data_IF_463227178700
#
_entry.id   IF_463227178700
#
_cell.length_a   1.000
_cell.length_b   1.000
_cell.length_c   1.000
_cell.angle_alpha   90.00
_cell.angle_beta   90.00
_cell.angle_gamma   90.00
#
_symmetry.space_group_name_H-M   'P 1'
#
loop_
_entity.id
_entity.type
_entity.pdbx_description
1 polymer ?
#
# COMPACT_ATOMS: atom_id res chain seq x y z
N UNK A 1 1.42 11.54 -15.69
CA UNK A 1 0.27 12.56 -15.71
C UNK A 1 -0.70 12.79 -14.82
N UNK A 2 -0.89 13.75 -13.96
CA UNK A 2 -1.69 13.62 -12.48
C UNK A 2 -2.84 13.64 -12.53
N UNK A 3 -3.74 13.01 -11.73
CA UNK A 3 -4.89 12.33 -12.34
C UNK A 3 -6.19 13.42 -11.50
N UNK A 4 -6.82 13.31 -12.04
CA UNK A 4 -7.78 14.45 -11.22
C UNK A 4 -9.02 14.09 -10.91
N UNK A 5 -9.94 14.72 -10.03
CA UNK A 5 -11.30 14.03 -9.03
C UNK A 5 -12.18 13.90 -10.27
N UNK A 6 -12.52 12.56 -10.02
CA UNK A 6 -13.63 12.22 -11.25
C UNK A 6 -12.82 11.35 -12.05
N UNK A 7 -11.71 10.88 -12.48
CA UNK A 7 -11.09 10.12 -12.78
C UNK A 7 -11.02 8.71 -13.00
N UNK A 8 -10.89 7.56 -13.82
CA UNK A 8 -10.97 6.31 -13.51
C UNK A 8 -9.60 5.98 -12.90
N UNK A 9 -9.30 5.67 -11.97
CA UNK A 9 -8.02 5.15 -11.12
C UNK A 9 -7.16 4.70 -12.12
N UNK A 10 -5.61 4.37 -12.66
CA UNK A 10 -5.27 3.47 -13.66
C UNK A 10 -5.25 2.08 -13.44
N UNK A 11 -6.01 1.43 -13.73
CA UNK A 11 -5.95 -0.24 -13.59
C UNK A 11 -4.18 -0.22 -13.89
N UNK A 12 -4.18 -1.98 -12.87
CA UNK A 12 -2.35 -1.96 -12.84
C UNK A 12 -2.30 -3.48 -12.63
N UNK A 13 -0.85 -4.47 -12.79
CA UNK A 13 -1.04 -5.45 -12.58
C UNK A 13 0.65 -5.47 -11.48
N UNK A 14 1.11 -5.98 -10.16
CA UNK A 14 1.95 -5.47 -9.68
C UNK A 14 2.15 -6.66 -8.28
N UNK A 15 3.12 -7.67 -7.70
CA UNK A 15 3.99 -8.23 -7.00
C UNK A 15 3.03 -7.27 -5.73
N UNK A 16 3.21 -7.44 -4.65
CA UNK A 16 2.86 -7.11 -2.95
C UNK A 16 3.41 -8.32 -2.48
N UNK A 17 3.53 -7.60 -1.18
CA UNK A 17 3.87 -8.19 0.11
C UNK A 17 2.06 -9.50 0.13
N UNK A 18 1.48 -9.46 0.00
CA UNK A 18 0.13 -10.51 -0.20
C UNK A 18 0.32 -11.23 -1.59
N UNK A 19 1.07 -11.21 -2.14
CA UNK A 19 0.46 -11.68 -4.02
C UNK A 19 0.40 -10.96 -5.00
N UNK A 20 0.15 -11.46 -5.99
CA UNK A 20 0.17 -10.04 -7.41
C UNK A 20 -1.29 -9.74 -7.46
N UNK A 21 -1.11 -8.47 -7.81
CA UNK A 21 -2.93 -7.54 -7.43
C UNK A 21 -2.85 -7.15 -8.85
N UNK A 22 -4.22 -7.53 -9.79
CA UNK A 22 -4.90 -6.91 -10.47
C UNK A 22 -6.09 -5.68 -9.78
N UNK A 23 -5.15 -4.61 -9.73
CA UNK A 23 -5.93 -3.26 -8.91
C UNK A 23 -7.57 -3.49 -9.28
N UNK A 24 -8.29 -3.01 -9.95
CA UNK A 24 -9.72 -2.75 -10.12
C UNK A 24 -10.40 -4.20 -9.77
N UNK A 25 -9.39 -5.77 -9.93
CA UNK A 25 -10.04 -6.58 -9.79
C UNK A 25 -9.74 -6.94 -8.04
N UNK A 26 -8.79 -6.68 -7.11
CA UNK A 26 -8.75 -6.10 -5.97
C UNK A 26 -9.38 -5.80 -5.04
N UNK A 27 -9.80 -4.44 -5.68
CA UNK A 27 -10.71 -3.45 -5.04
C UNK A 27 -12.30 -4.20 -5.31
N UNK A 28 -12.99 -4.16 -6.07
CA UNK A 28 -13.95 -4.73 -6.25
C UNK A 28 -14.95 -3.99 -6.20
N UNK A 29 -16.29 -3.76 -5.65
CA UNK A 29 -17.38 -3.29 -5.15
C UNK A 29 -17.15 -2.35 -3.90
N UNK A 30 -15.89 -2.79 -3.25
CA UNK A 30 -15.15 -1.68 -2.12
C UNK A 30 -14.70 -0.14 -2.52
N UNK A 31 -14.72 0.72 -1.31
CA UNK A 31 -13.51 1.72 -1.40
C UNK A 31 -12.21 1.33 -1.62
N UNK A 32 -11.43 2.31 -1.95
CA UNK A 32 -10.09 2.27 -1.71
C UNK A 32 -9.29 3.22 -1.41
N UNK A 33 -8.31 3.02 -0.14
CA UNK A 33 -7.10 4.34 -0.11
C UNK A 33 -5.94 3.40 -0.35
N UNK A 34 -5.31 3.99 -1.55
CA UNK A 34 -4.27 3.70 -2.40
C UNK A 34 -2.80 4.99 -1.62
N UNK A 35 -1.96 4.89 -0.73
CA UNK A 35 -1.53 6.04 -0.79
C UNK A 35 0.14 5.05 -1.00
N UNK A 36 1.19 6.04 -1.05
CA UNK A 36 2.62 5.69 -0.92
C UNK A 36 3.45 6.55 0.04
N UNK A 37 4.71 5.87 0.00
CA UNK A 37 5.70 6.01 1.27
C UNK A 37 6.74 6.04 0.14
N UNK A 38 8.04 7.17 0.59
CA UNK A 38 8.89 7.35 0.01
C UNK A 38 10.21 6.20 -0.19
N UNK A 39 10.27 5.72 0.85
CA UNK A 39 11.78 4.56 1.32
C UNK A 39 10.98 3.24 2.30
N UNK A 40 11.14 2.30 1.98
CA UNK A 40 11.66 1.39 3.25
C UNK A 40 12.12 1.50 4.39
N UNK A 41 12.33 1.48 5.69
CA UNK A 41 13.17 1.40 6.86
C UNK A 41 13.61 2.71 6.79
N UNK A 42 12.58 3.85 6.78
CA UNK A 42 12.39 5.10 7.06
C UNK A 42 12.17 5.54 8.56
N UNK A 43 12.37 6.11 9.01
CA UNK A 43 11.57 6.26 10.78
C UNK A 43 9.91 7.21 10.33
N UNK A 44 9.68 7.66 9.66
CA UNK A 44 8.69 8.27 9.59
C UNK A 44 7.34 7.02 8.75
N UNK A 45 7.84 6.85 7.41
CA UNK A 45 6.95 6.07 6.90
C UNK A 45 6.51 4.47 8.06
N UNK A 46 7.74 4.30 8.64
CA UNK A 46 7.52 3.21 10.03
C UNK A 46 6.11 3.31 10.60
N UNK A 47 6.37 4.72 10.95
CA UNK A 47 5.50 5.12 11.90
C UNK A 47 3.73 4.81 11.33
N UNK A 48 3.89 5.93 10.03
CA UNK A 48 2.78 5.93 9.08
C UNK A 48 2.33 4.80 8.99
N UNK A 49 2.82 3.91 8.48
CA UNK A 49 2.46 2.23 8.09
C UNK A 49 1.85 1.61 9.14
N UNK A 50 2.83 1.46 9.97
CA UNK A 50 2.04 0.96 11.60
C UNK A 50 0.79 1.32 11.84
N UNK A 51 0.38 3.08 12.08
CA UNK A 51 -0.87 2.94 12.63
C UNK A 51 -1.96 3.05 11.20
N UNK A 52 -1.09 2.73 10.01
CA UNK A 52 -2.51 1.98 8.94
C UNK A 52 -2.95 0.99 9.38
N UNK A 53 -1.97 0.31 9.86
CA UNK A 53 -2.68 -1.34 10.19
C UNK A 53 -3.37 -1.25 11.34
N UNK A 54 -3.11 -0.57 12.24
CA UNK A 54 -4.06 -0.41 13.46
C UNK A 54 -5.30 0.42 13.16
N UNK A 55 -5.83 1.31 11.94
CA UNK A 55 -6.86 1.72 11.53
C UNK A 55 -7.52 0.46 10.55
N UNK A 56 -6.66 -0.77 10.12
CA UNK A 56 -7.45 -1.12 9.15
C UNK A 56 -8.80 -1.88 9.68
N UNK A 57 -9.27 -2.17 11.02
CA UNK A 57 -10.45 -2.50 11.09
C UNK A 57 -11.76 -1.76 11.10
N UNK A 58 -10.61 -0.27 10.74
CA UNK A 58 -11.94 1.01 10.94
C UNK A 58 -12.09 0.82 8.91
N UNK A 59 -11.49 0.56 8.39
CA UNK A 59 -11.26 1.00 6.93
C UNK A 59 -12.48 -0.74 6.47
N UNK A 60 -11.71 -1.54 7.25
CA UNK A 60 -13.45 -2.65 6.83
C UNK A 60 -14.00 -2.41 6.99
N UNK A 61 -14.42 -1.97 8.52
CA UNK A 61 -15.94 -1.77 8.86
C UNK A 61 -16.83 -0.57 7.96
N UNK A 62 -15.64 -0.10 6.93
CA UNK A 62 -16.45 1.55 5.84
C UNK A 62 -16.59 0.52 4.73
N UNK A 63 -16.53 -0.57 4.27
CA UNK A 63 -15.91 -1.47 2.84
C UNK A 63 -14.83 -0.22 2.06
N UNK A 64 -13.92 -0.02 3.05
CA UNK A 64 -12.67 0.04 2.76
C UNK A 64 -11.80 -0.64 2.77
N UNK A 65 -10.78 -0.74 1.42
CA UNK A 65 -9.37 -1.27 1.26
C UNK A 65 -8.36 -0.05 1.52
N UNK A 66 -7.40 -0.41 1.69
CA UNK A 66 -6.22 0.22 1.97
C UNK A 66 -4.95 -0.74 1.23
N UNK A 67 -3.69 0.42 0.42
CA UNK A 67 -2.61 -0.55 0.01
C UNK A 67 -1.91 0.48 -0.13
N UNK A 68 -0.27 0.23 0.36
CA UNK A 68 0.39 1.06 0.51
C UNK A 68 1.33 0.93 -1.17
N UNK A 69 2.04 1.41 -1.01
CA UNK A 69 3.15 1.39 -2.43
C UNK A 69 4.15 2.33 -2.64
N UNK A 70 5.35 1.88 -2.76
CA UNK A 70 6.53 2.51 -2.97
C UNK A 70 7.39 1.61 -3.82
N UNK A 71 8.67 2.64 -4.16
CA UNK A 71 9.18 2.26 -5.06
C UNK A 71 10.66 0.99 -4.69
N UNK A 72 10.26 0.20 -3.43
CA UNK A 72 10.70 -0.45 -2.89
C UNK A 72 10.79 -1.81 -3.69
N UNK A 73 10.97 -2.95 -3.82
CA UNK A 73 10.93 -4.26 -3.67
C UNK A 73 10.42 -4.90 -2.84
N UNK A 74 9.29 -5.98 -3.36
CA UNK A 74 8.24 -6.75 -1.85
C UNK A 74 9.28 -7.37 -1.16
N UNK A 75 10.61 -7.64 -1.64
CA UNK A 75 11.40 -8.34 -0.88
C UNK A 75 11.71 -7.42 0.30
N UNK A 76 12.25 -6.61 -0.07
CA UNK A 76 12.52 -5.53 1.50
C UNK A 76 11.39 -4.95 2.02
N UNK A 77 10.52 -5.04 1.16
CA UNK A 77 8.91 -4.86 2.39
C UNK A 77 8.61 -5.86 3.34
N UNK A 78 8.58 -6.93 2.72
CA UNK A 78 8.40 -8.20 3.76
C UNK A 78 9.30 -8.20 4.84
N UNK A 79 11.05 -7.69 4.47
CA UNK A 79 11.63 -7.66 5.37
C UNK A 79 11.54 -6.16 6.73
N UNK A 80 11.02 -5.40 5.96
CA UNK A 80 10.73 -4.16 6.90
C UNK A 80 9.55 -4.62 7.68
N UNK A 81 7.90 -5.38 7.52
CA UNK A 81 6.85 -5.60 8.37
C UNK A 81 7.21 -5.83 9.54
N UNK A 82 8.50 -6.68 10.03
CA UNK A 82 8.75 -7.05 11.32
C UNK A 82 9.65 -5.63 12.14
N UNK A 83 10.65 -4.57 11.66
CA UNK A 83 10.69 -3.45 12.17
C UNK A 83 9.67 -2.61 12.49
N UNK A 84 8.77 -2.82 11.67
CA UNK A 84 7.69 -1.69 11.56
C UNK A 84 6.73 -2.25 13.05
N UNK A 85 6.54 -3.45 13.40
CA UNK A 85 5.83 -4.40 14.06
C UNK A 85 6.67 -3.76 15.72
N UNK A 86 7.89 -3.78 15.16
CA UNK A 86 8.57 -3.81 16.82
C UNK A 86 8.83 -2.17 17.28
N UNK A 87 8.40 -1.41 15.87
CA UNK A 87 8.11 0.23 16.75
C UNK A 87 6.70 0.55 16.82
N UNK A 88 6.03 0.36 16.34
CA UNK A 88 4.35 0.67 16.38
C UNK A 88 4.17 -0.22 17.25
N UNK A 89 4.00 -1.40 17.19
CA UNK A 89 3.49 -3.04 17.96
C UNK A 89 2.23 -3.30 16.80
N UNK A 90 2.47 -3.28 15.29
CA UNK A 90 1.06 -3.69 14.59
C UNK A 90 2.35 -3.21 13.16
N UNK A 91 2.22 -4.96 12.84
CA UNK A 91 2.73 -4.86 11.24
C UNK A 91 1.57 -4.78 10.59
N UNK A 92 2.24 -4.38 8.82
CA UNK A 92 1.05 -3.91 8.10
C UNK A 92 0.20 -5.07 7.33
N UNK A 93 -0.52 -5.59 7.72
CA UNK A 93 -1.64 -6.71 7.30
C UNK A 93 -2.46 -6.41 5.83
N UNK A 94 -2.02 -5.59 4.99
CA UNK A 94 -2.75 -4.83 4.09
C UNK A 94 -1.38 -5.23 2.94
N UNK A 95 -1.80 -5.66 1.45
CA UNK A 95 -0.83 -5.42 0.50
C UNK A 95 0.15 -3.86 0.30
N UNK A 96 1.50 -4.10 0.58
CA UNK A 96 2.69 -3.34 0.05
C UNK A 96 3.03 -3.63 -1.42
N UNK A 97 2.64 -2.73 -2.56
CA UNK A 97 2.80 -3.04 -3.76
C UNK A 97 4.00 -2.02 -3.94
N UNK A 98 5.44 -3.45 -4.75
CA UNK A 98 6.68 -2.90 -4.94
C UNK A 98 6.63 -2.26 -6.21
N UNK A 99 7.04 -0.79 -6.82
CA UNK A 99 7.27 -0.63 -7.97
C UNK A 99 8.67 0.08 -8.54
N UNK A 100 9.41 -0.80 -8.31
CA UNK A 100 11.17 -0.88 -8.22
C UNK A 100 11.21 0.09 -10.18
N UNK A 101 10.33 0.06 -11.54
CA UNK A 101 10.69 0.24 -12.01
C UNK A 101 9.71 1.79 -12.30
N UNK A 102 8.69 2.17 -11.36
CA UNK A 102 8.30 3.16 -11.14
C UNK A 102 6.92 3.50 -12.30
N UNK A 103 6.82 2.02 -12.61
CA UNK A 103 5.39 2.06 -13.59
C UNK A 103 3.93 2.40 -13.15
N UNK A 104 4.01 2.64 -11.64
CA UNK A 104 2.08 3.29 -11.27
C UNK A 104 2.78 4.44 -10.24
N UNK A 105 3.64 4.43 -9.77
CA UNK A 105 4.44 6.06 -9.52
C UNK A 105 3.71 6.76 -10.54
N UNK A 106 3.96 6.80 -11.51
CA UNK A 106 4.01 7.61 -13.02
C UNK A 106 2.54 7.58 -13.62
N UNK A 107 1.61 6.75 -13.23
CA UNK A 107 -0.11 6.79 -13.52
C UNK A 107 -0.48 7.90 -12.73
N UNK A 108 0.24 7.88 -11.59
CA UNK A 108 -0.55 9.02 -10.87
C UNK A 108 -0.04 10.82 -10.57
#
# INVERSE_FOLDING_TARGET
>A
MSIRIGSIAPDFEADSTQGRIRFHQWIGDSWCVLFSHPKDFTPVCTTELGYMARLKPEFDRRNCKIAGLSVDRVEDHTRWLQDIKEVTGSAPDYPLIGDPELRIAKLY
#
